data_IF_454080024674
#
_entry.id   IF_454080024674
#
_cell.length_a   1.000
_cell.length_b   1.000
_cell.length_c   1.000
_cell.angle_alpha   90.00
_cell.angle_beta   90.00
_cell.angle_gamma   90.00
#
_symmetry.space_group_name_H-M   'P 1'
#
loop_
_entity.id
_entity.type
_entity.pdbx_description
1 polymer ?
#
# COMPACT_ATOMS: atom_id res chain seq x y z
N UNK A 1 11.28 -2.61 -19.42
CA UNK A 1 11.04 -2.41 -19.28
C UNK A 1 10.52 -2.01 -18.29
N UNK A 2 9.64 -2.11 -17.51
CA UNK A 2 9.04 -1.08 -17.29
C UNK A 2 8.71 -1.13 -16.83
N UNK A 3 9.07 -0.86 -15.20
CA UNK A 3 9.38 -0.57 -14.91
C UNK A 3 7.78 -0.30 -14.03
N UNK A 4 7.75 0.59 -14.52
CA UNK A 4 6.58 0.77 -14.27
C UNK A 4 6.23 1.13 -13.29
N UNK A 5 4.89 1.12 -13.63
CA UNK A 5 4.09 1.74 -12.33
C UNK A 5 3.63 0.34 -11.03
N UNK A 6 4.35 0.57 -9.96
CA UNK A 6 3.96 -0.41 -9.02
C UNK A 6 2.78 -0.41 -8.45
N UNK A 7 1.80 -1.62 -8.48
CA UNK A 7 1.13 -1.40 -7.90
C UNK A 7 1.00 -2.33 -6.30
N UNK A 8 0.06 -1.07 -6.08
CA UNK A 8 0.30 -1.29 -4.16
C UNK A 8 -0.86 -2.26 -3.57
N UNK A 9 -0.74 -3.29 -3.04
CA UNK A 9 -2.14 -3.76 -1.57
C UNK A 9 -2.91 -2.48 -1.36
N UNK A 10 -3.99 -2.52 -1.50
CA UNK A 10 -5.31 -2.19 -0.97
C UNK A 10 -5.11 -2.47 0.36
N UNK A 11 -5.36 -3.14 0.80
CA UNK A 11 -5.23 -4.00 2.34
C UNK A 11 -4.56 -3.58 3.11
N UNK A 12 -2.82 -3.53 2.41
CA UNK A 12 -1.61 -3.22 3.10
C UNK A 12 -2.06 -1.85 3.12
N UNK A 13 -2.33 -0.95 2.17
CA UNK A 13 -2.09 0.75 2.28
C UNK A 13 -3.34 0.62 3.57
N UNK A 14 -4.60 0.55 3.86
CA UNK A 14 -5.40 0.89 4.54
C UNK A 14 -5.07 0.20 6.31
N UNK A 15 -4.57 -1.03 6.14
CA UNK A 15 -4.19 -1.52 7.26
C UNK A 15 -2.98 -0.38 7.82
N UNK A 16 -1.98 -0.13 6.94
CA UNK A 16 -0.65 1.25 7.49
C UNK A 16 -1.61 2.31 7.61
N UNK A 17 -2.41 2.64 6.91
CA UNK A 17 -2.84 3.55 7.42
C UNK A 17 -3.32 3.88 8.45
N UNK A 18 -4.52 3.10 8.67
CA UNK A 18 -5.71 3.07 10.00
C UNK A 18 -4.31 2.89 11.05
N UNK A 19 -3.44 2.29 11.39
CA UNK A 19 -1.83 2.15 11.80
C UNK A 19 -1.39 3.31 12.32
N UNK A 20 -0.66 3.69 11.34
CA UNK A 20 -0.78 5.50 11.15
C UNK A 20 -1.10 6.65 11.95
N UNK A 21 -2.59 6.26 11.92
CA UNK A 21 -3.68 7.25 12.49
C UNK A 21 -3.69 6.99 13.80
N UNK A 22 -3.58 5.87 14.12
CA UNK A 22 -4.05 5.48 15.74
C UNK A 22 -2.18 5.19 16.45
N UNK A 23 -1.66 5.64 15.62
CA UNK A 23 -0.07 6.56 16.45
C UNK A 23 0.46 5.28 16.84
N UNK A 24 0.24 3.71 16.45
CA UNK A 24 0.90 2.91 16.41
C UNK A 24 2.12 2.77 15.31
N UNK A 25 2.13 3.38 14.80
CA UNK A 25 3.39 3.37 13.86
C UNK A 25 3.69 4.76 13.04
N UNK A 26 4.98 5.30 12.65
CA UNK A 26 4.88 5.93 12.01
C UNK A 26 5.09 6.03 10.79
N UNK A 27 4.72 7.27 9.99
CA UNK A 27 5.01 7.60 8.73
C UNK A 27 6.15 6.33 7.67
N UNK A 28 7.27 6.24 8.30
CA UNK A 28 8.33 5.63 7.83
C UNK A 28 7.79 4.05 7.80
N UNK A 29 7.51 3.70 8.61
CA UNK A 29 6.96 2.17 9.19
C UNK A 29 6.14 1.79 8.08
N UNK A 30 4.73 3.06 7.92
CA UNK A 30 3.49 2.91 6.94
C UNK A 30 3.96 2.54 6.10
N UNK A 31 5.10 3.91 5.48
CA UNK A 31 5.39 3.33 4.22
C UNK A 31 6.14 2.14 3.83
N UNK A 32 6.85 1.24 4.64
CA UNK A 32 7.87 0.00 4.51
C UNK A 32 6.67 -0.86 4.66
N UNK A 33 5.88 -0.77 4.93
CA UNK A 33 4.95 -1.95 5.44
C UNK A 33 4.21 -2.05 3.69
N UNK A 34 3.38 -0.73 3.46
CA UNK A 34 3.19 -0.48 1.96
C UNK A 34 4.11 -0.88 0.72
N UNK A 35 5.12 -0.73 1.30
CA UNK A 35 6.80 -0.90 0.05
C UNK A 35 6.48 0.10 -0.93
N UNK A 36 6.32 1.30 -0.33
CA UNK A 36 6.52 2.57 -1.03
C UNK A 36 7.58 3.11 0.20
N UNK A 37 7.94 4.80 -0.90
CA UNK A 37 8.87 5.30 0.02
C UNK A 37 7.75 6.73 1.05
N UNK A 38 8.63 6.75 2.06
CA UNK A 38 7.84 7.83 2.48
C UNK A 38 7.59 8.94 2.07
N UNK A 39 7.60 9.76 1.17
CA UNK A 39 7.54 11.36 0.70
C UNK A 39 5.81 10.36 -0.26
N UNK A 40 5.96 9.19 -0.67
CA UNK A 40 4.80 8.90 -1.74
C UNK A 40 3.94 8.49 -0.74
N UNK A 41 3.95 7.76 0.53
CA UNK A 41 3.15 7.73 1.42
C UNK A 41 2.04 8.46 2.27
N UNK A 42 3.12 9.44 2.41
CA UNK A 42 2.80 10.70 2.60
C UNK A 42 1.76 11.78 1.63
N UNK A 43 1.68 11.51 0.69
CA UNK A 43 1.36 12.34 -0.47
C UNK A 43 -0.18 11.82 -0.27
N UNK A 44 -0.30 10.06 -0.57
CA UNK A 44 -1.43 9.29 -0.58
C UNK A 44 -2.43 9.67 0.30
N UNK A 45 -1.62 9.81 1.72
CA UNK A 45 -2.17 9.43 2.97
C UNK A 45 -2.83 10.59 3.06
N UNK A 46 -2.25 11.85 2.68
CA UNK A 46 -2.90 12.85 2.73
C UNK A 46 -4.01 13.07 1.63
N UNK A 47 -4.32 12.50 0.49
CA UNK A 47 -5.39 12.79 -0.65
C UNK A 47 -6.52 11.39 -0.13
N UNK A 48 -6.31 11.01 0.70
CA UNK A 48 -7.25 10.08 1.26
C UNK A 48 -7.71 10.98 2.71
N UNK A 49 -6.92 11.67 3.25
CA UNK A 49 -7.71 12.73 4.66
C UNK A 49 -8.88 13.26 3.56
N UNK A 50 -7.98 14.11 3.10
CA UNK A 50 -8.51 15.07 1.79
C UNK A 50 -10.12 14.87 1.06
N UNK A 51 -10.11 13.68 1.29
CA UNK A 51 -11.26 12.75 -0.24
C UNK A 51 -10.94 13.13 -1.67
N UNK A 52 -9.76 13.24 -1.68
CA UNK A 52 -9.67 12.82 -3.47
C UNK A 52 -9.14 11.88 -4.11
N UNK A 53 -9.84 11.14 -5.03
CA UNK A 53 -10.06 10.47 -5.69
C UNK A 53 -8.31 9.58 -6.27
N UNK A 54 -7.74 8.35 -5.72
CA UNK A 54 -6.59 8.03 -5.91
C UNK A 54 -5.99 7.52 -7.76
N UNK A 55 -5.18 7.93 -8.12
CA UNK A 55 -5.01 7.57 -9.27
C UNK A 55 -5.39 6.07 -9.79
N UNK A 56 -6.03 5.60 -10.89
CA UNK A 56 -6.10 3.98 -11.22
C UNK A 56 -4.84 3.42 -11.17
N UNK A 57 -4.64 3.93 -11.49
CA UNK A 57 -2.52 3.00 -11.52
C UNK A 57 -2.07 2.45 -9.72
N UNK A 58 -2.59 3.29 -8.65
CA UNK A 58 -2.18 3.03 -7.89
C UNK A 58 -2.51 1.92 -7.12
N UNK A 59 -3.95 1.38 -7.31
CA UNK A 59 -3.89 -0.03 -7.05
C UNK A 59 -4.64 -1.03 -7.97
N UNK A 60 -4.15 -0.43 -9.22
CA UNK A 60 -4.39 -1.06 -10.10
C UNK A 60 -5.80 -2.00 -10.40
N UNK A 61 -6.45 -2.91 -11.48
CA UNK A 61 -7.35 -3.66 -10.95
C UNK A 61 -7.92 -4.64 -10.06
N UNK A 62 -9.38 -5.26 -9.89
CA UNK A 62 -9.41 -5.80 -9.36
C UNK A 62 -8.18 -7.95 -9.35
N UNK A 63 -8.25 -7.70 -10.31
CA UNK A 63 -7.63 -9.14 -10.54
C UNK A 63 -6.05 -8.33 -10.17
N UNK A 64 -5.28 -7.62 -10.44
CA UNK A 64 -4.22 -6.78 -9.98
C UNK A 64 -4.01 -7.62 -8.77
N UNK A 65 -5.12 -6.89 -7.50
CA UNK A 65 -5.49 -6.95 -6.30
C UNK A 65 -4.93 -8.20 -6.04
N UNK A 66 -6.22 -9.26 -6.66
CA UNK A 66 -6.24 -10.56 -6.03
C UNK A 66 -4.64 -11.08 -5.98
N UNK A 67 -3.99 -10.96 -7.06
CA UNK A 67 -2.96 -11.46 -7.48
C UNK A 67 -1.72 -11.10 -6.20
N UNK A 68 -1.93 -9.95 -5.59
CA UNK A 68 -0.86 -8.84 -5.20
C UNK A 68 -1.33 -9.81 -3.96
N UNK A 69 -2.54 -10.47 -3.34
CA UNK A 69 -3.17 -10.80 -2.12
C UNK A 69 -2.53 -12.27 -1.82
N UNK A 70 -3.02 -13.25 -3.43
CA UNK A 70 -2.25 -14.31 -3.08
C UNK A 70 -0.49 -14.41 -3.15
N UNK A 71 0.20 -13.60 -3.94
CA UNK A 71 1.36 -13.60 -3.63
C UNK A 71 2.19 -13.27 -2.48
N UNK A 72 1.30 -12.27 -1.45
CA UNK A 72 1.96 -11.95 -0.34
C UNK A 72 1.77 -12.85 0.63
N UNK A 73 0.23 -13.97 0.27
CA UNK A 73 0.42 -15.32 0.98
C UNK A 73 0.56 -16.07 1.25
N UNK A 74 1.50 -16.17 0.00
CA UNK A 74 2.72 -17.36 -0.89
C UNK A 74 3.50 -17.21 -0.03
N UNK A 75 3.90 -15.93 0.07
CA UNK A 75 5.19 -15.24 0.76
C UNK A 75 5.45 -15.48 2.11
N UNK A 76 4.09 -15.04 2.76
CA UNK A 76 3.76 -15.31 4.48
C UNK A 76 4.39 -16.94 4.63
N UNK A 77 3.32 -18.02 3.89
CA UNK A 77 3.69 -19.20 3.77
C UNK A 77 5.34 -19.68 3.94
N UNK A 78 5.96 -18.98 2.70
CA UNK A 78 6.88 -19.10 2.67
C UNK A 78 7.88 -19.37 4.29
N UNK A 79 7.81 -18.28 4.77
CA UNK A 79 8.49 -17.67 5.89
C UNK A 79 8.43 -18.55 6.85
N UNK A 80 7.29 -19.58 6.80
CA UNK A 80 7.43 -20.30 8.54
C UNK A 80 8.30 -21.72 8.20
#
# INVERSE_FOLDING_TARGET
MAQGVKTISKKKFFEAFESFCNGRITLSKAARHIGISVPTASKYFNMYIKGEPFPDTLFGTEKDQEQLEKFLKFKEELRK
#
